data_IF_388584860927
#
_entry.id   IF_388584860927
#
_cell.length_a   1.000
_cell.length_b   1.000
_cell.length_c   1.000
_cell.angle_alpha   90.00
_cell.angle_beta   90.00
_cell.angle_gamma   90.00
#
_symmetry.space_group_name_H-M   'P 1'
#
loop_
_entity.id
_entity.type
_entity.pdbx_description
1 polymer ?
#
# COMPACT_ATOMS: atom_id res chain seq x y z
N UNK A 1 -76.72 -7.50 47.17
CA UNK A 1 -75.80 -7.46 45.24
C UNK A 1 -75.50 -6.62 45.25
N UNK A 2 -74.06 -6.83 45.59
CA UNK A 2 -72.61 -6.01 44.89
C UNK A 2 -72.11 -6.95 44.00
N UNK A 3 -71.80 -6.18 43.05
CA UNK A 3 -71.25 -6.22 41.54
C UNK A 3 -69.53 -6.17 41.41
N UNK A 4 -68.77 -7.03 41.78
CA UNK A 4 -67.62 -6.94 41.59
C UNK A 4 -67.23 -6.77 40.26
N UNK A 5 -66.96 -5.77 39.36
CA UNK A 5 -66.12 -5.01 38.46
C UNK A 5 -64.35 -5.47 38.06
N UNK A 6 -64.64 -6.58 37.50
CA UNK A 6 -62.87 -6.83 37.66
C UNK A 6 -61.95 -6.49 35.96
N UNK A 7 -61.35 -5.25 36.55
CA UNK A 7 -60.71 -4.34 35.81
C UNK A 7 -59.23 -5.08 35.14
N UNK A 8 -59.37 -5.59 33.80
CA UNK A 8 -58.62 -6.62 33.52
C UNK A 8 -57.22 -5.70 33.04
N UNK A 9 -55.76 -5.33 33.04
CA UNK A 9 -55.32 -4.29 33.27
C UNK A 9 -54.27 -5.58 31.63
N UNK A 10 -54.30 -5.07 30.69
CA UNK A 10 -54.28 -5.14 29.63
C UNK A 10 -52.33 -4.29 29.41
N UNK A 11 -51.52 -5.16 29.70
CA UNK A 11 -50.12 -4.69 29.85
C UNK A 11 -49.59 -4.69 27.91
N UNK A 12 -49.67 -3.59 27.61
CA UNK A 12 -48.47 -3.39 26.37
C UNK A 12 -47.13 -4.24 26.12
N UNK A 13 -46.67 -5.50 25.75
CA UNK A 13 -45.83 -5.76 25.69
C UNK A 13 -45.11 -4.95 24.33
N UNK A 14 -44.23 -3.71 24.51
CA UNK A 14 -43.49 -3.29 23.79
C UNK A 14 -42.13 -4.01 23.69
N UNK A 15 -42.64 -5.17 22.63
CA UNK A 15 -41.20 -5.85 22.00
C UNK A 15 -40.11 -4.66 21.65
N UNK A 16 -39.15 -4.89 22.23
CA UNK A 16 -38.15 -3.45 21.65
C UNK A 16 -37.40 -4.94 20.12
N UNK A 17 -38.21 -4.61 19.05
CA UNK A 17 -37.87 -5.06 17.75
C UNK A 17 -37.27 -3.93 17.15
N UNK A 18 -36.01 -3.36 17.94
CA UNK A 18 -35.47 -1.97 16.51
C UNK A 18 -33.72 -2.51 16.64
N UNK A 19 -33.45 -3.78 16.25
CA UNK A 19 -32.07 -3.58 15.21
C UNK A 19 -32.55 -3.38 13.77
N UNK A 20 -32.13 -2.18 14.13
CA UNK A 20 -32.42 -1.31 12.45
C UNK A 20 -31.15 -2.47 11.61
N UNK A 21 -31.76 -3.13 10.53
CA UNK A 21 -30.74 -4.00 9.25
C UNK A 21 -29.90 -2.83 9.03
N UNK A 22 -29.80 -1.31 9.31
CA UNK A 22 -28.90 0.13 8.74
C UNK A 22 -27.86 -0.15 9.70
N UNK A 23 -28.04 -0.84 11.00
CA UNK A 23 -26.69 -0.72 11.76
C UNK A 23 -25.87 -1.48 11.77
N UNK A 24 -26.12 -2.74 10.51
CA UNK A 24 -24.53 -3.59 9.85
C UNK A 24 -23.74 -3.39 8.85
N UNK A 25 -23.67 -2.22 8.11
CA UNK A 25 -23.15 -1.31 7.21
C UNK A 25 -22.52 -0.21 7.59
N UNK A 26 -21.02 -0.56 7.92
CA UNK A 26 -19.55 0.53 7.83
C UNK A 26 -19.11 0.63 7.00
N UNK A 27 -18.98 2.23 7.17
CA UNK A 27 -18.17 2.83 5.95
C UNK A 27 -16.70 2.68 6.76
N UNK A 28 -16.04 1.73 5.88
CA UNK A 28 -14.97 1.28 5.59
C UNK A 28 -13.50 2.37 5.28
N UNK A 29 -14.31 2.94 4.32
CA UNK A 29 -13.12 3.84 3.47
C UNK A 29 -12.50 4.64 3.98
N UNK A 30 -10.67 4.47 3.84
CA UNK A 30 -9.67 5.03 4.53
C UNK A 30 -9.39 5.87 3.99
N UNK A 31 -8.19 6.79 5.04
CA UNK A 31 -8.41 7.94 4.80
C UNK A 31 -6.71 7.97 3.62
N UNK A 32 -6.53 8.72 3.12
CA UNK A 32 -5.52 8.88 2.03
C UNK A 32 -4.21 8.60 2.63
N UNK A 33 -3.29 7.14 2.12
CA UNK A 33 -1.77 7.08 2.35
C UNK A 33 -1.33 8.05 1.47
N UNK A 34 -0.43 8.78 2.30
CA UNK A 34 0.64 9.23 1.36
C UNK A 34 2.00 8.42 1.15
N UNK A 35 2.60 8.34 -0.13
CA UNK A 35 4.06 7.79 -0.23
C UNK A 35 4.74 8.68 -1.20
N UNK A 36 6.13 8.50 -0.49
CA UNK A 36 7.04 9.58 -1.39
C UNK A 36 8.25 9.08 -1.57
N UNK A 37 8.48 9.18 -3.29
CA UNK A 37 9.84 8.95 -3.41
C UNK A 37 10.53 9.65 -3.58
N UNK A 38 11.80 9.95 -3.39
CA UNK A 38 12.48 11.05 -3.19
C UNK A 38 14.25 10.17 -3.33
N UNK A 39 14.62 11.07 -4.76
CA UNK A 39 15.86 10.10 -5.11
C UNK A 39 16.92 10.81 -3.67
N UNK A 40 16.31 11.74 -3.69
CA UNK A 40 17.94 11.87 -2.27
C UNK A 40 18.18 10.77 -1.65
N UNK A 41 17.06 10.23 -1.27
CA UNK A 41 16.77 9.11 -0.12
C UNK A 41 17.84 7.56 -0.56
N UNK A 42 18.15 7.58 -1.97
CA UNK A 42 19.02 6.49 -2.85
C UNK A 42 20.22 7.07 -2.61
N UNK A 43 20.38 8.28 -1.90
CA UNK A 43 22.12 8.82 -2.02
C UNK A 43 23.00 8.56 -3.12
N UNK A 44 22.58 8.78 -3.86
CA UNK A 44 23.36 8.32 -5.66
C UNK A 44 24.76 9.63 -5.28
N UNK A 45 25.55 9.07 -5.91
CA UNK A 45 26.80 9.49 -5.87
C UNK A 45 27.51 8.66 -7.25
N UNK A 46 27.88 9.56 -8.18
CA UNK A 46 28.51 8.87 -9.48
C UNK A 46 28.02 7.79 -10.09
N UNK A 47 26.62 8.17 -9.83
CA UNK A 47 25.82 6.79 -10.99
C UNK A 47 26.29 6.89 -12.21
N UNK A 48 26.28 7.90 -13.56
CA UNK A 48 27.19 7.91 -14.39
C UNK A 48 27.90 7.04 -14.47
N UNK A 49 28.77 6.89 -13.64
CA UNK A 49 29.99 6.23 -13.50
C UNK A 49 30.24 5.18 -12.97
N UNK A 50 29.32 4.65 -12.31
CA UNK A 50 29.08 3.24 -11.88
C UNK A 50 28.64 2.22 -13.46
N UNK A 51 27.21 3.03 -14.09
CA UNK A 51 27.07 2.61 -14.82
C UNK A 51 27.50 2.61 -16.71
N UNK A 52 28.87 3.33 -16.54
CA UNK A 52 29.07 3.85 -17.30
C UNK A 52 30.65 2.52 -17.32
N UNK A 53 30.99 1.79 -15.76
CA UNK A 53 32.18 1.23 -15.14
C UNK A 53 31.89 -0.47 -16.51
N UNK A 54 33.11 -0.99 -17.17
CA UNK A 54 33.36 -1.97 -17.78
C UNK A 54 33.56 -2.88 -16.80
N UNK A 55 32.93 -4.57 -16.96
CA UNK A 55 32.78 -5.24 -16.50
C UNK A 55 32.94 -6.47 -16.52
N UNK A 56 33.30 -7.56 -15.84
CA UNK A 56 32.89 -9.19 -16.05
C UNK A 56 32.40 -9.83 -14.87
N UNK A 57 31.31 -10.38 -15.72
CA UNK A 57 30.63 -11.56 -15.39
C UNK A 57 30.78 -12.18 -14.19
N UNK A 58 32.18 -12.68 -14.86
CA UNK A 58 32.76 -13.41 -13.32
C UNK A 58 34.33 -13.30 -13.21
N UNK A 59 35.11 -12.36 -12.47
CA UNK A 59 34.53 -11.95 -10.98
C UNK A 59 33.27 -10.72 -11.41
N UNK A 60 32.22 -10.60 -10.94
CA UNK A 60 31.88 -9.22 -10.78
C UNK A 60 32.11 -7.95 -9.95
N UNK A 61 32.64 -7.03 -10.21
CA UNK A 61 32.98 -5.65 -10.13
C UNK A 61 31.86 -4.69 -9.53
N UNK A 62 31.01 -4.80 -9.95
CA UNK A 62 29.38 -3.94 -10.49
C UNK A 62 29.16 -4.03 -8.58
N UNK A 63 29.02 -5.06 -8.27
CA UNK A 63 28.53 -5.12 -6.61
C UNK A 63 28.92 -4.35 -5.64
N UNK A 64 30.57 -4.34 -5.33
CA UNK A 64 31.22 -3.51 -4.58
C UNK A 64 31.50 -2.40 -5.06
N UNK A 65 31.07 -1.76 -6.25
CA UNK A 65 31.35 -0.61 -6.54
C UNK A 65 29.84 0.13 -6.40
N UNK A 66 28.30 -0.60 -6.18
CA UNK A 66 27.45 -0.52 -5.66
C UNK A 66 27.25 0.21 -4.42
N UNK A 67 28.28 -0.34 -3.26
CA UNK A 67 28.03 -0.32 -2.05
C UNK A 67 29.05 1.54 -1.65
N UNK A 68 29.78 1.65 -2.55
CA UNK A 68 29.91 3.58 -2.59
C UNK A 68 29.18 4.06 -3.64
N UNK A 69 28.27 3.64 -4.45
CA UNK A 69 27.52 4.55 -5.17
C UNK A 69 26.11 4.73 -4.64
N UNK A 70 25.68 4.40 -3.81
CA UNK A 70 24.19 4.58 -3.30
C UNK A 70 24.36 4.41 -1.68
N UNK A 71 23.24 5.00 -1.33
CA UNK A 71 22.91 4.77 0.82
C UNK A 71 22.40 2.89 0.70
N UNK A 72 23.09 2.54 1.94
CA UNK A 72 22.95 1.24 2.37
C UNK A 72 21.60 0.65 2.48
N UNK A 73 21.60 -0.19 0.90
CA UNK A 73 20.80 -0.93 0.91
C UNK A 73 19.79 -0.27 -0.65
N UNK A 74 19.86 0.42 -0.47
CA UNK A 74 19.22 1.22 -1.80
C UNK A 74 19.54 0.92 -3.15
N UNK A 75 20.10 0.26 -2.92
CA UNK A 75 20.54 -0.05 -4.51
C UNK A 75 21.42 -1.36 -4.93
N UNK A 76 21.60 -2.48 -5.75
CA UNK A 76 22.84 -2.89 -6.09
C UNK A 76 22.83 -2.99 -7.36
N UNK A 77 24.49 -3.51 -7.67
CA UNK A 77 24.54 -2.86 -9.46
C UNK A 77 24.99 -5.09 -9.65
N UNK A 78 24.82 -5.24 -10.69
CA UNK A 78 25.37 -6.22 -11.27
C UNK A 78 25.79 -6.34 -12.93
N UNK A 79 26.87 -6.93 -13.01
CA UNK A 79 27.43 -6.49 -14.70
C UNK A 79 26.18 -7.23 -15.83
N UNK A 80 25.83 -6.43 -16.69
CA UNK A 80 25.17 -6.86 -17.82
C UNK A 80 26.16 -7.46 -18.44
N UNK A 81 26.00 -8.93 -19.15
CA UNK A 81 26.59 -9.90 -19.71
C UNK A 81 26.65 -9.32 -21.35
N UNK A 82 25.34 -8.49 -21.61
CA UNK A 82 25.35 -8.10 -22.91
C UNK A 82 26.27 -6.82 -23.29
N UNK A 83 25.94 -5.62 -23.04
CA UNK A 83 27.14 -4.43 -22.87
C UNK A 83 28.16 -4.33 -22.06
N UNK A 84 28.07 -5.26 -20.88
CA UNK A 84 29.91 -5.63 -20.05
C UNK A 84 30.18 -4.28 -19.76
N UNK A 85 28.71 -3.45 -18.90
CA UNK A 85 28.84 -2.52 -18.46
C UNK A 85 27.72 -2.79 -17.18
N UNK A 86 27.71 -1.78 -16.02
CA UNK A 86 26.86 -2.44 -14.69
C UNK A 86 26.05 -1.54 -14.98
N UNK A 87 24.83 -2.63 -14.59
CA UNK A 87 23.49 -2.29 -14.39
C UNK A 87 23.02 -1.88 -13.07
N UNK A 88 22.27 -0.72 -12.38
CA UNK A 88 22.12 -0.77 -11.43
C UNK A 88 20.67 -0.70 -10.96
N UNK A 89 20.24 -1.24 -10.35
CA UNK A 89 18.72 -1.62 -9.54
C UNK A 89 18.70 -0.80 -8.20
N UNK A 90 17.57 0.52 -8.42
CA UNK A 90 17.48 1.45 -7.43
C UNK A 90 15.81 0.50 -6.45
N UNK A 91 15.88 0.47 -5.39
CA UNK A 91 15.10 0.17 -4.28
C UNK A 91 14.04 1.15 -4.71
N UNK A 92 12.50 0.89 -4.51
CA UNK A 92 11.49 1.64 -4.03
C UNK A 92 10.81 0.74 -3.07
N UNK A 93 11.02 1.05 -1.90
CA UNK A 93 10.11 0.34 -1.08
C UNK A 93 9.90 0.81 0.44
N UNK A 94 8.30 1.49 -0.10
CA UNK A 94 7.71 2.84 1.15
C UNK A 94 6.00 1.73 1.83
N UNK A 95 6.21 2.35 2.72
CA UNK A 95 5.30 1.37 4.00
C UNK A 95 4.57 2.79 4.69
N UNK A 96 3.00 2.49 5.08
CA UNK A 96 2.49 3.37 5.82
C UNK A 96 1.33 2.12 6.65
N UNK A 97 1.49 2.32 7.74
CA UNK A 97 0.57 1.97 8.92
C UNK A 97 -1.00 1.83 8.52
N UNK A 98 -1.66 1.02 8.75
CA UNK A 98 -3.23 1.42 9.13
C UNK A 98 -3.85 0.90 10.50
N UNK A 99 -4.08 1.43 11.31
CA UNK A 99 -5.11 0.64 12.51
C UNK A 99 -6.49 1.63 12.04
N UNK A 100 -7.12 0.03 11.89
CA UNK A 100 -8.53 0.94 11.95
C UNK A 100 -9.56 1.14 12.67
N UNK A 101 -9.00 0.48 13.92
CA UNK A 101 -9.21 1.58 15.70
C UNK A 101 -9.09 2.81 15.81
N UNK A 102 -7.96 3.17 15.10
CA UNK A 102 -7.54 4.68 15.21
C UNK A 102 -8.12 5.30 14.26
N UNK A 103 -8.46 4.79 13.08
CA UNK A 103 -8.85 5.46 11.54
C UNK A 103 -10.40 5.67 11.79
N UNK A 104 -10.95 4.80 12.49
CA UNK A 104 -12.38 4.31 12.70
C UNK A 104 -12.93 3.98 13.62
N UNK A 105 -12.95 5.40 14.33
CA UNK A 105 -13.02 4.98 16.07
C UNK A 105 -14.35 4.52 16.76
N UNK A 106 -15.58 4.47 15.44
CA UNK A 106 -16.64 3.84 16.06
C UNK A 106 -16.51 2.37 15.61
N UNK A 107 -15.53 1.46 15.02
CA UNK A 107 -15.64 -0.04 15.40
C UNK A 107 -15.16 -0.65 17.08
N UNK A 108 -14.85 0.69 17.59
CA UNK A 108 -14.41 0.25 19.11
C UNK A 108 -16.04 -0.24 20.19
N UNK A 109 -17.38 0.29 19.17
CA UNK A 109 -18.43 -0.05 19.67
C UNK A 109 -18.47 -1.83 19.40
N UNK A 110 -18.22 -2.13 18.44
CA UNK A 110 -18.14 -3.81 18.42
C UNK A 110 -17.02 -4.66 18.51
N UNK A 111 -16.15 -4.33 19.84
CA UNK A 111 -15.01 -5.12 19.58
C UNK A 111 -14.98 -5.92 20.30
N UNK A 112 -16.15 -6.81 20.74
CA UNK A 112 -16.77 -8.29 20.79
C UNK A 112 -16.65 -8.92 19.62
N UNK A 113 -16.95 -8.40 18.59
CA UNK A 113 -17.18 -8.96 17.44
C UNK A 113 -15.45 -9.22 17.14
N UNK A 114 -15.15 -11.00 16.80
CA UNK A 114 -14.11 -11.58 16.10
C UNK A 114 -12.88 -10.75 14.77
N UNK A 115 -14.00 -10.95 14.45
CA UNK A 115 -13.94 -9.81 12.48
C UNK A 115 -15.23 -9.78 12.05
N UNK A 116 -15.31 -8.62 11.10
CA UNK A 116 -15.94 -8.27 10.23
C UNK A 116 -15.59 -8.64 8.91
N UNK A 117 -17.17 -8.66 8.12
CA UNK A 117 -16.80 -9.26 6.73
C UNK A 117 -16.88 -8.03 6.07
N UNK A 118 -15.73 -7.77 5.32
CA UNK A 118 -15.35 -6.66 4.95
C UNK A 118 -15.02 -6.86 2.85
N UNK A 119 -16.03 -5.60 1.99
CA UNK A 119 -16.18 -5.97 0.85
C UNK A 119 -15.14 -4.58 0.59
N UNK A 120 -14.26 -4.91 -0.28
CA UNK A 120 -13.07 -3.79 -1.17
C UNK A 120 -13.93 -3.15 -2.42
N UNK A 121 -14.59 -2.13 -2.15
CA UNK A 121 -15.29 -1.39 -3.48
C UNK A 121 -13.78 -1.02 -4.68
N UNK A 122 -13.17 -0.49 -3.81
CA UNK A 122 -12.03 0.17 -4.86
C UNK A 122 -10.57 0.46 -4.10
N UNK A 123 -9.55 0.22 -4.47
CA UNK A 123 -8.46 0.94 -4.27
C UNK A 123 -8.02 1.73 -5.33
N UNK A 124 -7.95 3.32 -5.22
CA UNK A 124 -7.47 4.54 -6.00
C UNK A 124 -6.15 4.87 -5.73
N UNK A 125 -5.51 5.55 -6.71
CA UNK A 125 -4.57 6.40 -6.68
C UNK A 125 -4.17 8.04 -7.08
N UNK A 126 -3.75 8.52 -6.44
CA UNK A 126 -3.63 9.79 -7.59
C UNK A 126 -2.16 10.70 -7.07
N UNK A 127 -1.69 10.63 -8.38
CA UNK A 127 -0.19 11.28 -8.44
C UNK A 127 -0.20 12.62 -8.04
N UNK A 128 0.29 13.43 -6.67
CA UNK A 128 -0.27 15.11 -6.51
C UNK A 128 1.08 15.80 -6.50
N UNK A 129 2.30 15.64 -6.67
CA UNK A 129 3.50 16.23 -7.46
C UNK A 129 4.49 15.06 -7.76
N UNK A 130 4.69 15.46 -8.92
CA UNK A 130 6.26 15.07 -9.87
C UNK A 130 6.90 15.50 -10.56
N UNK A 131 8.32 15.33 -9.75
CA UNK A 131 9.21 16.38 -10.63
C UNK A 131 10.20 15.35 -11.01
N UNK A 132 10.04 13.84 -10.82
CA UNK A 132 11.12 12.85 -11.39
C UNK A 132 11.59 13.08 -12.90
N UNK A 133 12.64 13.40 -13.23
CA UNK A 133 13.21 13.13 -14.61
C UNK A 133 12.92 11.82 -15.40
N UNK A 134 13.15 10.62 -14.88
CA UNK A 134 12.48 9.81 -15.31
C UNK A 134 10.93 9.04 -15.15
N UNK A 135 10.37 8.02 -15.80
CA UNK A 135 9.43 7.41 -15.60
C UNK A 135 9.24 6.54 -14.62
N UNK A 136 8.54 6.16 -13.87
CA UNK A 136 8.36 4.92 -13.12
C UNK A 136 8.63 3.94 -12.95
N UNK A 137 8.67 2.34 -13.38
CA UNK A 137 8.45 1.72 -13.37
C UNK A 137 7.29 0.96 -12.98
N UNK A 138 6.61 -0.10 -13.42
CA UNK A 138 4.78 -0.47 -12.74
C UNK A 138 5.26 -0.81 -10.90
N UNK A 139 4.59 -0.32 -10.14
CA UNK A 139 4.52 -0.42 -8.73
C UNK A 139 3.38 -1.06 -7.91
N UNK A 140 4.10 -2.31 -7.25
CA UNK A 140 3.12 -3.02 -6.76
C UNK A 140 2.90 -2.81 -5.12
N UNK A 141 1.73 -3.27 -5.30
CA UNK A 141 1.06 -2.63 -3.73
C UNK A 141 0.67 -4.14 -2.83
N UNK A 142 1.08 -4.00 -1.68
CA UNK A 142 0.90 -4.99 -0.80
C UNK A 142 0.34 -4.64 0.54
N UNK A 143 -0.14 -5.81 0.83
CA UNK A 143 -0.97 -6.32 2.57
C UNK A 143 0.16 -6.44 3.10
N UNK A 144 0.13 -6.59 4.60
CA UNK A 144 1.22 -6.82 5.21
C UNK A 144 1.16 -6.90 6.98
N UNK A 145 1.67 -8.05 7.96
CA UNK A 145 1.55 -7.50 9.05
C UNK A 145 2.84 -6.67 9.50
N UNK A 146 2.31 -5.56 10.57
CA UNK A 146 3.02 -4.40 10.85
C UNK A 146 4.76 -4.75 10.88
N UNK A 147 4.97 -5.72 11.40
CA UNK A 147 6.96 -6.16 11.43
C UNK A 147 6.79 -6.25 9.75
N UNK A 148 6.62 -6.45 8.99
CA UNK A 148 6.86 -6.53 7.47
C UNK A 148 7.11 -4.64 6.66
N UNK A 149 8.00 -4.55 6.62
CA UNK A 149 8.38 -2.65 6.21
C UNK A 149 8.66 -2.95 4.19
N UNK A 150 8.97 -4.11 3.74
CA UNK A 150 9.76 -4.17 2.87
C UNK A 150 8.81 -5.16 1.58
N UNK A 151 8.91 -4.92 0.72
CA UNK A 151 8.17 -5.59 -0.62
C UNK A 151 8.42 -6.55 -0.86
N UNK A 152 10.04 -6.51 -0.56
CA UNK A 152 10.50 -7.96 -0.80
C UNK A 152 10.38 -8.98 -0.13
N UNK A 153 9.32 -9.03 1.06
CA UNK A 153 9.40 -9.91 2.31
C UNK A 153 8.17 -10.73 2.00
N UNK A 154 8.42 -12.37 2.40
CA UNK A 154 7.35 -13.25 2.17
C UNK A 154 6.08 -13.24 2.59
N UNK A 155 5.84 -12.23 3.81
CA UNK A 155 4.16 -12.35 4.34
C UNK A 155 4.11 -10.86 3.70
N UNK A 156 4.52 -10.16 2.79
CA UNK A 156 3.93 -8.96 1.90
C UNK A 156 3.09 -9.59 1.17
N UNK A 157 1.83 -9.26 1.04
CA UNK A 157 0.23 -9.83 -0.03
C UNK A 157 0.25 -8.89 -1.17
N UNK A 158 0.75 -9.15 -2.27
CA UNK A 158 0.35 -8.33 -3.61
C UNK A 158 -1.07 -8.25 -3.65
N UNK A 159 -1.87 -7.06 -3.76
CA UNK A 159 -3.18 -6.97 -3.91
C UNK A 159 -3.40 -5.88 -5.10
N UNK A 160 -2.29 -5.30 -5.62
CA UNK A 160 -2.28 -4.66 -6.78
C UNK A 160 -1.07 -4.16 -7.42
N UNK A 161 -1.19 -3.38 -8.70
CA UNK A 161 -0.42 -2.54 -8.94
C UNK A 161 -0.53 -0.99 -9.63
N UNK A 162 0.14 -0.15 -9.68
CA UNK A 162 0.16 1.17 -9.85
C UNK A 162 1.23 1.41 -11.32
N UNK A 163 0.14 1.51 -12.42
CA UNK A 163 1.17 1.47 -14.04
C UNK A 163 2.23 2.64 -13.85
N UNK A 164 3.13 2.37 -14.68
CA UNK A 164 4.13 3.06 -14.69
C UNK A 164 3.34 4.71 -14.59
N UNK A 165 4.30 5.75 -13.85
CA UNK A 165 3.75 6.82 -14.35
C UNK A 165 4.83 7.51 -15.02
N UNK A 166 4.58 8.01 -16.00
CA UNK A 166 5.65 9.11 -17.06
C UNK A 166 6.15 10.27 -16.09
N UNK A 167 7.53 10.68 -16.54
CA UNK A 167 7.94 11.68 -16.04
C UNK A 167 7.52 12.86 -15.66
N UNK A 168 7.90 13.75 -14.58
CA UNK A 168 6.78 15.30 -14.14
C UNK A 168 5.44 15.11 -14.81
N UNK A 169 4.84 13.97 -14.49
CA UNK A 169 3.30 13.74 -15.02
C UNK A 169 2.43 13.58 -13.66
N UNK A 170 1.53 14.84 -13.07
CA UNK A 170 0.36 14.51 -12.52
C UNK A 170 -0.78 13.71 -13.19
N UNK A 171 -1.55 13.04 -12.21
CA UNK A 171 -2.56 12.36 -12.37
C UNK A 171 -3.99 12.84 -11.28
N UNK A 172 -5.13 12.57 -11.79
CA UNK A 172 -6.45 12.76 -10.85
C UNK A 172 -6.30 11.47 -10.40
N UNK A 173 -7.42 11.50 -9.29
CA UNK A 173 -7.87 9.71 -9.01
C UNK A 173 -8.02 8.81 -10.02
N UNK A 174 -7.18 7.93 -9.65
CA UNK A 174 -7.26 6.43 -10.39
C UNK A 174 -7.58 5.21 -10.45
N UNK A 175 -7.77 4.10 -10.48
CA UNK A 175 -7.88 2.66 -10.08
C UNK A 175 -6.62 2.10 -10.19
N UNK A 176 -6.17 1.45 -8.77
CA UNK A 176 -5.25 0.88 -9.17
C UNK A 176 -5.64 -0.59 -9.86
N UNK A 177 -4.62 -1.67 -10.47
CA UNK A 177 -4.97 -2.51 -11.27
C UNK A 177 -5.07 -3.57 -10.15
N UNK A 178 -6.11 -4.65 -9.72
CA UNK A 178 -6.17 -5.15 -8.93
C UNK A 178 -5.85 -6.60 -9.32
N UNK A 179 -4.83 -7.40 -8.18
CA UNK A 179 -4.66 -8.50 -8.27
C UNK A 179 -5.40 -9.74 -8.43
N UNK A 180 -6.07 -10.58 -8.93
CA UNK A 180 -7.07 -11.81 -8.99
C UNK A 180 -7.34 -11.97 -7.37
N UNK A 181 -6.29 -11.74 -6.40
CA UNK A 181 -6.95 -12.13 -4.79
C UNK A 181 -7.11 -11.11 -4.62
N UNK A 182 -6.52 -9.71 -4.70
CA UNK A 182 -6.26 -8.50 -4.41
C UNK A 182 -7.31 -8.08 -3.16
N UNK A 183 -8.15 -8.22 -3.61
CA UNK A 183 -9.48 -7.66 -2.62
C UNK A 183 -9.68 -8.58 -1.63
N UNK A 184 -9.87 -9.93 -1.87
CA UNK A 184 -9.80 -10.60 -0.86
C UNK A 184 -8.87 -11.15 -0.04
N UNK A 185 -7.15 -10.42 -0.40
CA UNK A 185 -5.83 -10.07 0.72
C UNK A 185 -6.71 -9.22 1.47
N UNK A 186 -6.74 -7.78 1.26
CA UNK A 186 -6.73 -6.73 1.63
C UNK A 186 -8.11 -6.71 2.53
N UNK A 187 -9.21 -7.36 2.12
CA UNK A 187 -10.37 -7.37 2.83
C UNK A 187 -10.00 -8.51 4.12
N UNK A 188 -9.31 -9.05 4.12
CA UNK A 188 -9.01 -10.07 5.45
C UNK A 188 -8.02 -9.33 6.16
N UNK A 189 -6.88 -8.54 5.89
CA UNK A 189 -6.47 -7.62 6.76
C UNK A 189 -7.29 -6.80 7.38
N UNK A 190 -8.18 -6.47 6.29
CA UNK A 190 -9.36 -5.15 7.51
C UNK A 190 -10.55 -5.62 8.14
N UNK A 191 -10.72 -7.06 7.94
CA UNK A 191 -11.32 -8.03 8.72
C UNK A 191 -11.01 -8.13 10.09
N UNK A 192 -9.80 -8.40 9.99
CA UNK A 192 -9.47 -8.40 11.67
C UNK A 192 -8.55 -6.71 11.83
N UNK A 193 -9.54 -6.02 11.99
CA UNK A 193 -9.92 -4.75 12.71
C UNK A 193 -9.14 -4.49 13.65
N UNK A 194 -8.90 -4.89 14.63
CA UNK A 194 -7.93 -5.23 15.69
C UNK A 194 -6.34 -5.29 16.17
N UNK A 195 -6.42 -5.92 14.65
CA UNK A 195 -4.78 -6.03 14.51
C UNK A 195 -4.20 -5.22 13.12
N UNK A 196 -3.53 -3.99 13.38
CA UNK A 196 -3.22 -2.86 12.57
C UNK A 196 -2.25 -3.57 11.47
N UNK A 197 -1.98 -3.59 10.32
CA UNK A 197 -1.15 -3.60 9.62
C UNK A 197 -0.88 -2.43 8.19
N UNK A 198 0.42 -3.01 7.16
CA UNK A 198 1.14 -2.03 6.80
C UNK A 198 0.21 -1.94 4.92
N UNK A 199 0.31 -0.76 4.72
CA UNK A 199 -0.02 -0.89 3.28
C UNK A 199 1.64 -0.51 2.51
N UNK A 200 1.84 -1.26 1.36
CA UNK A 200 3.63 -1.25 1.02
C UNK A 200 3.26 -1.19 -0.35
N UNK A 201 4.03 0.00 -0.53
CA UNK A 201 4.33 0.36 -2.14
C UNK A 201 5.76 0.29 -2.76
N UNK A 202 6.03 -0.50 -3.75
CA UNK A 202 7.57 -1.68 -4.19
C UNK A 202 7.25 -1.59 -5.53
N UNK A 203 9.00 -1.05 -6.17
CA UNK A 203 9.37 -1.22 -7.08
C UNK A 203 10.75 -1.28 -7.29
N UNK A 204 11.75 -1.73 -8.79
CA UNK A 204 12.67 -1.97 -8.73
C UNK A 204 12.54 -1.21 -10.10
N UNK A 205 13.83 0.45 -10.22
CA UNK A 205 13.83 1.18 -10.84
C UNK A 205 15.56 0.82 -11.31
N UNK A 206 15.97 0.15 -12.64
CA UNK A 206 16.55 0.26 -13.53
C UNK A 206 17.01 1.22 -14.03
N UNK A 207 18.71 1.23 -13.48
CA UNK A 207 19.46 2.74 -14.81
C UNK A 207 20.52 1.79 -15.34
N UNK A 208 20.82 1.77 -16.21
CA UNK A 208 21.97 1.46 -17.09
C UNK A 208 22.59 1.94 -17.98
N UNK A 209 23.82 1.98 -18.46
CA UNK A 209 24.63 2.79 -19.57
C UNK A 209 23.64 3.78 -20.76
N UNK A 210 23.96 5.38 -19.95
CA UNK A 210 23.40 6.34 -21.15
C UNK A 210 21.80 6.23 -20.76
N UNK A 211 21.42 5.72 -19.64
CA UNK A 211 19.97 6.38 -18.91
C UNK A 211 20.46 7.39 -18.01
N UNK A 212 19.01 8.00 -17.86
CA UNK A 212 19.24 9.51 -17.22
C UNK A 212 19.45 8.90 -15.57
N UNK A 213 20.12 9.53 -15.01
CA UNK A 213 19.92 9.15 -13.33
C UNK A 213 18.94 9.98 -12.98
N UNK A 214 18.35 8.92 -11.77
CA UNK A 214 16.53 9.65 -11.16
C UNK A 214 17.14 10.78 -10.72
N UNK A 215 16.37 11.91 -11.08
CA UNK A 215 16.40 13.02 -9.64
C UNK A 215 14.96 13.45 -9.89
N UNK A 216 14.54 14.26 -8.23
CA UNK A 216 13.28 14.64 -8.27
C UNK A 216 12.38 13.44 -7.09
N UNK A 217 11.08 14.56 -6.94
CA UNK A 217 10.35 13.68 -6.43
C UNK A 217 9.07 13.42 -6.61
N UNK A 218 8.26 12.20 -5.84
CA UNK A 218 7.01 11.63 -6.96
C UNK A 218 6.35 11.47 -5.48
N UNK A 219 5.19 11.97 -4.72
CA UNK A 219 4.11 11.95 -4.26
C UNK A 219 2.87 11.54 -4.84
N UNK A 220 2.60 10.18 -3.90
CA UNK A 220 1.73 9.65 -4.63
C UNK A 220 0.57 9.08 -3.39
N UNK A 221 -0.71 9.64 -3.61
CA UNK A 221 -2.00 9.13 -2.62
C UNK A 221 -2.85 8.02 -2.78
N UNK A 222 -2.83 7.15 -2.06
CA UNK A 222 -3.56 5.73 -2.37
C UNK A 222 -4.52 6.09 -1.02
N UNK A 223 -5.51 5.67 -1.95
CA UNK A 223 -7.00 5.33 -0.91
C UNK A 223 -7.75 4.24 -1.26
N UNK A 224 -8.37 3.63 -0.08
CA UNK A 224 -9.01 2.71 -0.23
C UNK A 224 -10.37 2.96 0.17
N UNK A 225 -11.72 2.42 -0.63
CA UNK A 225 -12.81 2.36 -0.62
C UNK A 225 -13.62 1.26 -0.01
N UNK A 226 -13.83 0.93 1.02
CA UNK A 226 -14.56 -0.51 1.20
C UNK A 226 -15.87 -0.26 2.48
N UNK A 227 -16.72 -1.23 2.29
CA UNK A 227 -17.81 -1.34 3.71
C UNK A 227 -17.65 -2.44 4.27
N UNK A 228 -18.07 -2.66 5.46
CA UNK A 228 -18.50 -3.54 5.85
C UNK A 228 -19.48 -4.08 6.77
N UNK A 229 -19.96 -5.36 6.67
CA UNK A 229 -21.36 -5.88 7.42
C UNK A 229 -20.94 -6.48 8.58
N UNK A 230 -21.55 -6.88 9.91
CA UNK A 230 -21.64 -7.31 10.90
C UNK A 230 -22.57 -8.99 10.64
#
# INVERSE_FOLDING_TARGET
MRSLIALALAVPLFGCGLVDPNITNFDLALPNKTFTIDSANWGLMNADQLTSQACTVSPDPCAAAAEQACAMGACIAQCNATSLTCDLTLFVSLFTPVDLLVEKPELATIQDEPLIDVTIDAITYKVMENSLNVATPEMKVYAAPMTVIRAGDPLAREIGTVPAIPAGMTMGETDVVLSPTGKATLAEFMGDFKTPFNIIVGSNLMVQQGDAVPMGKLVVNVGVKAHAGV
#
